data_IF_435217391632
#
_entry.id   IF_435217391632
#
_cell.length_a   1.000
_cell.length_b   1.000
_cell.length_c   1.000
_cell.angle_alpha   90.00
_cell.angle_beta   90.00
_cell.angle_gamma   90.00
#
_symmetry.space_group_name_H-M   'P 1'
#
loop_
_entity.id
_entity.type
_entity.pdbx_description
1 polymer ?
#
# COMPACT_ATOMS: atom_id res chain seq x y z
N UNK A 1 -16.44 -35.65 -51.81
CA UNK A 1 -15.70 -34.50 -51.94
C UNK A 1 -16.20 -33.90 -50.40
N UNK A 2 -15.12 -33.32 -49.30
CA UNK A 2 -15.42 -33.00 -47.89
C UNK A 2 -15.17 -32.40 -47.46
N UNK A 3 -16.48 -32.48 -46.34
CA UNK A 3 -16.42 -31.28 -45.45
C UNK A 3 -15.90 -31.33 -44.06
N UNK A 4 -14.95 -30.75 -43.57
CA UNK A 4 -14.21 -30.63 -42.52
C UNK A 4 -15.15 -30.55 -41.30
N UNK A 5 -14.96 -31.39 -40.37
CA UNK A 5 -15.02 -31.01 -38.74
C UNK A 5 -13.85 -29.89 -38.31
N UNK A 6 -14.42 -29.25 -36.97
CA UNK A 6 -13.50 -28.13 -36.69
C UNK A 6 -14.71 -27.28 -35.79
N UNK A 7 -15.27 -27.75 -34.63
CA UNK A 7 -15.59 -27.26 -33.40
C UNK A 7 -15.42 -27.90 -32.06
N UNK A 8 -14.46 -27.39 -31.66
CA UNK A 8 -13.79 -27.68 -30.55
C UNK A 8 -12.70 -25.99 -30.37
N UNK A 9 -12.58 -25.54 -29.31
CA UNK A 9 -11.95 -24.60 -28.48
C UNK A 9 -12.35 -23.16 -28.55
N UNK A 10 -13.56 -23.03 -27.55
CA UNK A 10 -13.78 -21.65 -27.16
C UNK A 10 -14.31 -21.84 -25.64
N UNK A 11 -14.66 -22.75 -24.83
CA UNK A 11 -15.03 -22.75 -23.92
C UNK A 11 -13.70 -23.17 -22.49
N UNK A 12 -12.54 -22.97 -22.41
CA UNK A 12 -11.38 -23.21 -22.03
C UNK A 12 -11.58 -21.78 -20.81
N UNK A 13 -11.28 -20.47 -21.21
CA UNK A 13 -10.74 -19.39 -20.61
C UNK A 13 -12.04 -18.63 -20.07
N UNK A 14 -13.08 -19.05 -19.81
CA UNK A 14 -14.07 -18.46 -18.85
C UNK A 14 -14.23 -19.38 -17.42
N UNK A 15 -13.69 -20.62 -17.14
CA UNK A 15 -13.33 -21.04 -16.06
C UNK A 15 -12.21 -20.25 -14.92
N UNK A 16 -11.54 -20.01 -15.72
CA UNK A 16 -9.74 -19.87 -14.97
C UNK A 16 -10.24 -18.15 -14.38
N UNK A 17 -10.90 -17.18 -14.82
CA UNK A 17 -11.17 -15.96 -13.62
C UNK A 17 -12.30 -16.17 -12.65
N UNK A 18 -13.53 -17.23 -13.31
CA UNK A 18 -14.32 -17.63 -11.92
C UNK A 18 -13.63 -18.44 -10.59
N UNK A 19 -12.57 -18.76 -10.73
CA UNK A 19 -11.70 -19.64 -10.12
C UNK A 19 -10.91 -18.86 -8.88
N UNK A 20 -10.28 -17.93 -9.40
CA UNK A 20 -9.09 -16.98 -8.65
C UNK A 20 -10.22 -16.19 -7.93
N UNK A 21 -11.72 -15.75 -8.16
CA UNK A 21 -12.18 -14.69 -6.82
C UNK A 21 -12.82 -15.66 -6.18
N UNK A 22 -13.20 -17.36 -6.24
CA UNK A 22 -13.10 -17.67 -5.23
C UNK A 22 -12.56 -18.15 -4.58
N UNK A 23 -11.28 -18.16 -4.69
CA UNK A 23 -10.24 -18.80 -3.98
C UNK A 23 -10.06 -17.28 -3.01
N UNK A 24 -9.92 -15.74 -3.33
CA UNK A 24 -9.70 -14.89 -2.50
C UNK A 24 -10.74 -14.55 -1.46
N UNK A 25 -12.15 -15.00 -1.37
CA UNK A 25 -13.21 -14.76 -0.69
C UNK A 25 -12.76 -16.23 0.15
N UNK A 26 -12.43 -17.44 -0.06
CA UNK A 26 -12.35 -18.15 0.87
C UNK A 26 -10.43 -17.80 2.05
N UNK A 27 -10.04 -17.30 1.64
CA UNK A 27 -8.51 -17.49 2.29
C UNK A 27 -8.89 -16.41 3.55
N UNK A 28 -10.42 -14.76 3.51
CA UNK A 28 -10.38 -14.23 4.57
C UNK A 28 -11.22 -14.37 5.26
N UNK A 29 -12.25 -15.92 4.83
CA UNK A 29 -13.31 -16.52 5.63
C UNK A 29 -12.30 -17.39 6.50
N UNK A 30 -11.64 -18.14 5.91
CA UNK A 30 -10.53 -19.06 6.79
C UNK A 30 -9.63 -18.21 7.90
N UNK A 31 -9.47 -17.23 7.68
CA UNK A 31 -8.71 -15.67 8.84
C UNK A 31 -9.59 -15.67 10.09
N UNK A 32 -11.28 -15.72 9.36
CA UNK A 32 -11.93 -15.19 10.10
C UNK A 32 -12.30 -16.26 10.94
N UNK A 33 -12.56 -17.72 10.74
CA UNK A 33 -13.00 -18.88 11.34
C UNK A 33 -11.76 -19.00 12.35
N UNK A 34 -10.81 -18.75 12.15
CA UNK A 34 -9.35 -19.24 12.92
C UNK A 34 -9.36 -18.26 14.03
N UNK A 35 -9.61 -16.76 14.00
CA UNK A 35 -10.05 -15.43 15.10
C UNK A 35 -11.15 -15.98 16.10
N UNK A 36 -12.20 -16.44 15.55
CA UNK A 36 -13.44 -17.23 16.72
C UNK A 36 -13.13 -18.30 17.32
N UNK A 37 -12.04 -18.99 16.62
CA UNK A 37 -11.89 -20.24 17.12
C UNK A 37 -10.81 -19.83 18.22
N UNK A 38 -10.11 -19.16 18.34
CA UNK A 38 -9.03 -18.50 18.99
C UNK A 38 -9.87 -17.39 20.31
N UNK A 39 -10.83 -16.63 19.77
CA UNK A 39 -11.09 -16.29 20.74
C UNK A 39 -12.21 -17.00 21.85
N UNK A 40 -12.87 -18.02 21.34
CA UNK A 40 -13.54 -19.02 21.76
C UNK A 40 -12.59 -19.94 23.20
N UNK A 41 -11.74 -20.25 22.68
CA UNK A 41 -10.39 -20.82 23.29
C UNK A 41 -9.87 -20.03 24.39
N UNK A 42 -10.16 -18.68 24.07
CA UNK A 42 -9.82 -17.68 25.48
C UNK A 42 -10.89 -17.29 26.57
N UNK A 43 -11.91 -17.40 25.90
CA UNK A 43 -12.82 -17.33 26.96
C UNK A 43 -13.23 -18.34 28.20
N UNK A 44 -13.00 -19.76 27.61
CA UNK A 44 -12.76 -21.39 27.87
C UNK A 44 -11.87 -21.08 29.07
N UNK A 45 -10.68 -20.68 28.76
CA UNK A 45 -9.50 -20.87 29.79
C UNK A 45 -9.95 -19.64 30.75
N UNK A 46 -10.44 -18.44 30.52
CA UNK A 46 -10.85 -17.43 31.52
C UNK A 46 -12.30 -18.10 32.76
N UNK A 47 -13.30 -19.00 32.42
CA UNK A 47 -14.41 -19.32 32.87
C UNK A 47 -13.48 -20.22 33.70
N UNK A 48 -12.49 -20.77 33.22
CA UNK A 48 -11.85 -22.74 34.38
C UNK A 48 -10.79 -21.31 34.88
N UNK A 49 -10.58 -20.25 34.93
CA UNK A 49 -9.52 -19.56 35.62
C UNK A 49 -10.63 -18.86 36.69
N UNK A 50 -11.53 -18.62 36.40
CA UNK A 50 -12.73 -18.00 37.22
C UNK A 50 -13.48 -19.03 38.29
N UNK A 51 -13.66 -20.24 38.00
CA UNK A 51 -14.19 -21.67 38.41
C UNK A 51 -13.11 -21.85 39.69
N UNK A 52 -12.08 -21.60 39.21
CA UNK A 52 -10.99 -22.05 40.29
C UNK A 52 -11.33 -20.85 41.32
N UNK A 53 -11.77 -21.34 42.40
CA UNK A 53 -11.85 -20.67 43.80
C UNK A 53 -10.52 -20.77 44.41
N UNK A 54 -9.28 -19.69 44.17
CA UNK A 54 -8.24 -19.41 44.88
C UNK A 54 -8.78 -19.20 46.69
N UNK A 55 -7.92 -20.31 47.27
CA UNK A 55 -8.02 -19.88 48.23
C UNK A 55 -7.47 -19.28 49.01
N UNK A 56 -7.93 -17.77 49.58
CA UNK A 56 -7.17 -17.33 50.50
C UNK A 56 -6.98 -17.69 52.10
N UNK A 57 -6.27 -18.79 52.12
CA UNK A 57 -5.54 -18.80 53.69
C UNK A 57 -4.26 -18.41 53.68
N UNK A 58 -4.12 -17.14 54.18
CA UNK A 58 -3.25 -16.77 54.95
C UNK A 58 -3.17 -17.00 56.38
N UNK A 59 -2.25 -17.43 57.11
CA UNK A 59 -2.02 -18.00 58.48
C UNK A 59 -1.76 -17.01 58.88
N UNK A 60 -2.79 -16.90 60.40
CA UNK A 60 -2.43 -15.67 61.33
C UNK A 60 -1.02 -15.58 61.47
N UNK A 61 -0.72 -14.00 61.43
CA UNK A 61 0.67 -13.93 62.30
C UNK A 61 0.64 -13.61 64.03
N UNK A 62 1.02 -14.23 64.50
CA UNK A 62 0.97 -14.40 65.93
C UNK A 62 1.44 -15.85 66.70
N UNK A 63 2.71 -15.91 66.52
CA UNK A 63 3.53 -16.79 67.36
C UNK A 63 4.97 -16.17 67.07
N UNK A 64 5.45 -16.23 68.52
CA UNK A 64 6.33 -16.02 68.94
C UNK A 64 7.38 -17.19 69.16
N UNK A 65 8.32 -17.59 68.26
CA UNK A 65 9.11 -18.66 68.24
C UNK A 65 10.34 -17.87 67.67
N UNK A 66 11.54 -18.19 68.44
CA UNK A 66 12.75 -17.69 68.94
C UNK A 66 13.21 -18.29 67.69
N UNK A 67 13.45 -17.56 66.22
CA UNK A 67 14.36 -18.12 64.97
C UNK A 67 15.63 -17.45 65.15
N UNK A 68 16.55 -17.69 66.38
CA UNK A 68 17.90 -17.09 66.19
C UNK A 68 18.63 -18.54 65.50
N UNK A 69 18.37 -18.64 64.49
CA UNK A 69 19.42 -19.26 63.40
C UNK A 69 19.08 -19.39 62.52
N UNK A 70 18.89 -18.00 62.00
CA UNK A 70 19.44 -17.69 60.10
C UNK A 70 20.35 -17.60 59.80
N UNK A 71 21.18 -18.48 59.10
CA UNK A 71 21.70 -19.06 58.79
C UNK A 71 22.92 -17.87 58.14
N UNK A 72 23.49 -17.38 58.96
CA UNK A 72 24.51 -16.01 58.40
C UNK A 72 25.41 -16.12 56.95
N UNK A 73 25.40 -17.92 55.99
CA UNK A 73 25.66 -17.90 55.09
C UNK A 73 24.52 -17.67 54.29
N UNK A 74 23.56 -17.58 54.56
CA UNK A 74 22.32 -17.10 53.70
C UNK A 74 22.01 -15.75 53.28
N UNK A 75 22.19 -15.05 54.59
CA UNK A 75 22.42 -13.71 54.50
C UNK A 75 23.27 -12.68 53.99
N UNK A 76 24.63 -13.31 53.70
CA UNK A 76 25.74 -13.10 52.91
C UNK A 76 25.60 -13.62 51.01
N UNK A 77 24.94 -14.58 51.14
CA UNK A 77 24.68 -14.81 49.91
C UNK A 77 23.30 -14.26 49.00
N UNK A 78 22.46 -13.56 50.25
CA UNK A 78 21.49 -12.65 49.44
C UNK A 78 21.74 -11.32 49.53
N UNK A 79 22.66 -10.51 49.83
CA UNK A 79 23.51 -9.50 50.34
C UNK A 79 24.18 -9.55 48.82
N UNK A 80 25.12 -11.05 48.89
CA UNK A 80 25.89 -10.86 46.75
C UNK A 80 24.49 -10.43 46.06
N UNK A 81 23.32 -11.23 46.25
CA UNK A 81 22.43 -11.13 45.04
C UNK A 81 21.74 -9.90 44.67
N UNK A 82 21.54 -9.30 46.09
CA UNK A 82 20.65 -8.08 45.93
C UNK A 82 22.01 -6.73 45.29
N UNK A 83 23.14 -7.01 45.89
CA UNK A 83 24.12 -5.85 44.87
C UNK A 83 24.58 -6.21 43.66
N UNK A 84 24.23 -7.62 43.28
CA UNK A 84 24.30 -7.83 41.85
C UNK A 84 23.38 -7.14 40.71
N UNK A 85 21.78 -6.84 41.78
CA UNK A 85 20.97 -6.58 41.36
C UNK A 85 20.50 -5.49 41.04
N UNK A 86 21.15 -5.10 42.27
CA UNK A 86 21.41 -3.25 41.71
C UNK A 86 22.05 -2.46 41.24
N UNK A 87 23.53 -3.30 40.73
CA UNK A 87 24.12 -2.88 40.01
C UNK A 87 23.76 -3.58 38.27
N UNK A 88 23.04 -4.49 38.02
CA UNK A 88 22.16 -4.49 36.72
C UNK A 88 21.74 -3.83 36.49
N UNK A 89 20.69 -3.53 37.97
CA UNK A 89 19.78 -1.80 37.07
C UNK A 89 19.97 -0.62 37.05
N UNK A 90 21.14 -0.22 38.02
CA UNK A 90 22.07 0.69 37.89
C UNK A 90 22.51 0.80 35.91
N UNK A 91 23.29 0.05 35.28
CA UNK A 91 23.04 -0.46 33.81
C UNK A 91 22.43 0.07 32.88
N UNK A 92 20.99 -0.90 33.18
CA UNK A 92 19.90 -0.77 32.63
C UNK A 92 19.46 0.59 32.59
N UNK A 93 19.44 1.27 33.71
CA UNK A 93 18.75 2.59 34.01
C UNK A 93 20.07 3.99 33.03
N UNK A 94 20.79 3.87 32.70
CA UNK A 94 21.79 4.52 32.67
C UNK A 94 21.60 3.89 31.02
N UNK A 95 21.74 3.14 30.26
CA UNK A 95 21.14 2.52 29.05
C UNK A 95 19.46 3.36 28.75
N UNK A 96 18.79 3.38 29.47
CA UNK A 96 17.43 3.63 29.30
C UNK A 96 17.91 5.46 28.92
N UNK A 97 18.45 5.69 29.99
CA UNK A 97 18.98 7.49 29.89
C UNK A 97 19.33 7.72 28.72
N UNK A 98 20.89 7.30 28.34
CA UNK A 98 21.15 7.24 27.00
C UNK A 98 20.48 7.15 25.37
N UNK A 99 19.45 6.40 26.18
CA UNK A 99 18.32 6.51 24.47
C UNK A 99 17.26 7.43 24.77
N UNK A 100 16.94 7.86 25.91
CA UNK A 100 16.09 8.94 26.21
C UNK A 100 16.67 10.62 25.63
N UNK A 101 17.70 10.77 26.05
CA UNK A 101 18.51 11.47 25.33
C UNK A 101 18.49 11.85 24.17
N UNK A 102 19.34 10.71 23.14
CA UNK A 102 18.90 10.47 21.78
C UNK A 102 17.35 10.59 20.91
N UNK A 103 16.83 10.28 21.61
CA UNK A 103 15.49 10.56 20.97
C UNK A 103 14.88 11.91 21.25
N UNK A 104 15.21 12.52 21.72
CA UNK A 104 14.87 13.85 22.17
C UNK A 104 15.79 15.03 20.71
N UNK A 105 16.85 14.60 20.55
CA UNK A 105 17.45 15.33 19.06
C UNK A 105 16.47 14.42 17.65
N UNK A 106 16.08 13.69 17.70
CA UNK A 106 15.62 12.80 17.09
C UNK A 106 14.90 13.31 15.96
N UNK A 107 14.84 13.76 15.30
CA UNK A 107 13.47 14.57 14.22
C UNK A 107 12.84 13.26 13.42
N UNK A 108 11.79 13.13 14.07
CA UNK A 108 11.00 11.83 12.93
C UNK A 108 11.25 12.22 11.82
N UNK A 109 11.49 11.49 10.78
CA UNK A 109 11.43 11.90 9.18
C UNK A 109 10.24 12.27 8.54
N UNK A 110 9.77 13.17 8.52
CA UNK A 110 8.08 13.83 7.20
C UNK A 110 8.09 12.25 6.94
N UNK A 111 6.78 11.79 7.05
CA UNK A 111 6.20 10.72 6.71
C UNK A 111 6.01 11.28 4.82
N UNK A 112 6.51 10.58 4.15
CA UNK A 112 6.39 10.80 2.98
C UNK A 112 4.85 10.85 2.63
N UNK A 113 4.46 12.01 1.89
CA UNK A 113 3.25 11.99 1.09
C UNK A 113 3.09 11.48 -0.13
N UNK A 114 1.62 11.19 -0.23
CA UNK A 114 1.18 10.20 -1.61
C UNK A 114 -0.17 10.97 -2.05
N UNK A 115 -0.41 11.42 -3.29
CA UNK A 115 -1.24 12.04 -3.83
C UNK A 115 -1.75 11.22 -4.81
N UNK A 116 -2.43 11.08 -5.19
CA UNK A 116 -3.30 10.18 -6.97
C UNK A 116 -4.62 11.28 -7.05
N UNK A 117 -4.47 11.93 -8.24
CA UNK A 117 -5.11 12.91 -8.99
C UNK A 117 -5.62 12.32 -10.41
N UNK A 118 -6.50 12.71 -11.37
CA UNK A 118 -6.50 12.27 -12.53
C UNK A 118 -7.23 13.52 -12.99
N UNK A 119 -7.67 12.77 -14.45
CA UNK A 119 -8.85 14.39 -15.26
C UNK A 119 -9.22 13.22 -16.53
N UNK A 120 -10.57 12.87 -16.51
CA UNK A 120 -11.04 12.21 -17.61
C UNK A 120 -11.93 13.23 -18.51
N UNK A 121 -11.34 13.38 -19.78
CA UNK A 121 -12.14 14.21 -20.97
C UNK A 121 -12.39 13.29 -21.63
N UNK A 122 -14.38 13.18 -22.26
CA UNK A 122 -14.63 12.81 -22.88
C UNK A 122 -15.23 13.67 -23.75
N UNK A 123 -14.78 13.58 -25.12
CA UNK A 123 -15.17 15.13 -26.36
C UNK A 123 -16.17 13.99 -27.22
N UNK A 124 -17.28 14.98 -27.74
CA UNK A 124 -18.41 14.48 -28.83
C UNK A 124 -17.46 15.20 -29.76
N UNK A 125 -17.33 15.09 -31.30
CA UNK A 125 -17.42 15.57 -32.28
C UNK A 125 -18.46 15.10 -33.03
N UNK A 126 -19.39 16.02 -33.78
CA UNK A 126 -19.99 16.09 -34.98
C UNK A 126 -20.03 17.13 -35.98
N UNK A 127 -20.13 16.64 -37.19
CA UNK A 127 -20.63 17.45 -38.46
C UNK A 127 -21.16 17.17 -39.03
N UNK A 128 -22.26 18.25 -38.99
CA UNK A 128 -23.73 18.00 -39.55
C UNK A 128 -23.61 18.31 -41.11
N UNK A 129 -22.77 19.01 -41.57
CA UNK A 129 -22.41 19.68 -42.69
C UNK A 129 -21.05 19.53 -42.87
N UNK A 130 -20.67 18.56 -44.17
CA UNK A 130 -19.15 18.34 -44.36
C UNK A 130 -19.40 19.25 -46.01
N UNK A 131 -17.63 19.46 -46.42
CA UNK A 131 -17.04 20.16 -47.72
C UNK A 131 -17.06 18.82 -48.22
N UNK A 132 -16.36 18.97 -49.69
CA UNK A 132 -15.77 18.39 -50.86
C UNK A 132 -14.43 18.58 -50.30
N UNK A 133 -14.18 19.39 -49.58
CA UNK A 133 -12.38 19.57 -49.39
C UNK A 133 -12.06 19.48 -47.83
N UNK A 134 -13.35 19.25 -46.79
CA UNK A 134 -12.93 18.57 -45.72
C UNK A 134 -12.93 17.35 -45.78
N UNK A 135 -13.90 16.33 -46.70
CA UNK A 135 -13.75 14.99 -46.83
C UNK A 135 -11.92 14.62 -47.42
N UNK A 136 -11.45 15.57 -48.26
CA UNK A 136 -10.79 14.90 -48.96
C UNK A 136 -9.27 15.14 -48.06
N UNK A 137 -9.09 15.41 -47.01
CA UNK A 137 -8.29 16.28 -45.77
C UNK A 137 -8.43 15.01 -44.63
N UNK A 138 -9.64 14.56 -44.63
CA UNK A 138 -9.71 13.53 -43.06
C UNK A 138 -10.01 12.29 -44.17
N UNK A 139 -10.45 12.08 -44.82
CA UNK A 139 -10.56 10.46 -45.48
C UNK A 139 -10.91 10.84 -47.03
N UNK A 140 -9.57 11.18 -47.87
CA UNK A 140 -8.95 10.65 -49.01
C UNK A 140 -9.43 9.53 -49.71
N UNK A 141 -10.66 9.57 -50.74
CA UNK A 141 -10.86 8.47 -51.61
C UNK A 141 -10.21 8.51 -52.96
N UNK A 142 -9.30 6.99 -52.66
CA UNK A 142 -8.81 6.71 -54.07
C UNK A 142 -8.99 6.50 -55.10
N UNK A 143 -10.69 6.32 -54.98
CA UNK A 143 -11.44 5.82 -56.23
C UNK A 143 -12.00 7.40 -57.23
N UNK A 144 -11.58 7.92 -57.04
CA UNK A 144 -11.32 9.34 -57.55
C UNK A 144 -10.56 9.75 -59.14
N UNK A 145 -11.03 10.46 -60.17
CA UNK A 145 -9.55 10.79 -61.09
C UNK A 145 -8.29 11.90 -60.26
N UNK A 146 -7.40 11.24 -60.91
CA UNK A 146 -6.18 12.43 -60.33
C UNK A 146 -6.68 13.92 -60.76
N UNK A 147 -6.66 14.62 -59.57
CA UNK A 147 -7.02 16.39 -60.13
C UNK A 147 -8.58 16.58 -59.60
N UNK A 148 -8.88 15.57 -59.19
CA UNK A 148 -10.39 16.04 -58.11
C UNK A 148 -9.84 15.86 -56.39
N UNK A 149 -10.14 16.89 -56.00
CA UNK A 149 -10.16 17.25 -54.54
C UNK A 149 -11.91 16.28 -53.89
N UNK A 150 -11.66 14.97 -54.03
CA UNK A 150 -12.95 14.11 -53.47
C UNK A 150 -13.03 13.20 -52.23
N UNK A 151 -13.39 13.55 -51.03
CA UNK A 151 -13.60 12.71 -50.15
C UNK A 151 -14.56 11.87 -49.32
N UNK A 152 -14.84 11.13 -48.66
CA UNK A 152 -15.74 10.82 -47.88
C UNK A 152 -16.23 11.51 -46.62
N UNK A 153 -17.00 11.61 -46.51
CA UNK A 153 -17.66 12.71 -45.23
C UNK A 153 -17.00 12.54 -43.81
N UNK A 154 -16.51 13.33 -43.06
CA UNK A 154 -15.66 13.22 -41.93
C UNK A 154 -17.10 12.13 -41.09
N UNK A 155 -16.49 11.07 -40.43
CA UNK A 155 -17.40 10.49 -39.52
C UNK A 155 -17.45 11.47 -37.74
N UNK A 156 -18.66 11.05 -37.26
CA UNK A 156 -18.97 11.91 -36.13
C UNK A 156 -18.06 10.90 -35.36
N UNK A 157 -17.20 11.12 -34.17
CA UNK A 157 -16.56 10.54 -33.08
C UNK A 157 -16.95 10.85 -31.75
N UNK A 158 -16.71 9.83 -30.96
CA UNK A 158 -16.55 10.04 -29.42
C UNK A 158 -15.18 9.78 -29.25
N UNK A 159 -14.38 10.28 -28.50
CA UNK A 159 -13.33 10.12 -28.12
C UNK A 159 -12.58 10.44 -26.61
N UNK A 160 -12.03 9.70 -25.86
CA UNK A 160 -11.36 10.28 -24.42
C UNK A 160 -10.21 11.11 -25.15
N UNK A 161 -10.15 12.05 -25.08
CA UNK A 161 -9.39 13.38 -25.20
C UNK A 161 -8.04 13.25 -24.41
N UNK A 162 -8.23 13.10 -23.16
CA UNK A 162 -7.33 12.80 -21.93
C UNK A 162 -7.99 11.34 -20.95
N UNK A 163 -7.31 10.68 -20.40
CA UNK A 163 -7.92 9.74 -19.26
C UNK A 163 -6.38 9.22 -18.59
N UNK A 164 -5.84 10.39 -17.71
CA UNK A 164 -4.74 10.97 -17.24
C UNK A 164 -5.23 10.36 -15.37
N UNK A 165 -4.00 10.12 -15.24
CA UNK A 165 -4.04 9.29 -13.68
C UNK A 165 -2.19 9.87 -13.81
N UNK A 166 -2.35 11.06 -12.14
CA UNK A 166 -1.46 12.01 -11.75
C UNK A 166 -1.52 11.18 -10.22
N UNK A 167 -0.10 11.30 -10.35
CA UNK A 167 0.80 10.25 -9.09
C UNK A 167 1.89 11.32 -8.69
N UNK A 168 1.96 11.92 -6.94
CA UNK A 168 2.42 12.54 -6.76
C UNK A 168 2.96 12.50 -5.57
N UNK A 169 4.00 13.10 -4.94
CA UNK A 169 4.38 13.04 -3.28
C UNK A 169 6.08 13.83 -3.55
N UNK A 170 5.84 13.72 -2.42
CA UNK A 170 7.42 14.20 -1.20
C UNK A 170 7.66 12.83 -0.80
N UNK A 171 9.14 12.95 -1.06
CA UNK A 171 9.73 11.75 0.20
C UNK A 171 10.77 12.67 0.92
N UNK A 172 10.41 12.55 1.90
CA UNK A 172 11.56 13.45 3.18
C UNK A 172 11.00 14.73 2.99
N UNK A 173 11.91 15.43 3.21
CA UNK A 173 11.62 16.66 3.16
C UNK A 173 12.23 17.70 1.91
N UNK A 174 13.29 16.87 1.69
CA UNK A 174 14.06 17.64 0.16
C UNK A 174 13.84 17.06 -1.02
N UNK A 175 13.15 15.79 -1.09
CA UNK A 175 12.26 15.03 -2.44
C UNK A 175 11.25 15.44 -2.58
N UNK A 176 11.06 15.06 -4.27
CA UNK A 176 9.44 15.46 -4.62
C UNK A 176 9.68 14.15 -5.95
N UNK A 177 8.41 14.01 -6.21
CA UNK A 177 8.73 12.65 -7.09
C UNK A 177 6.82 13.40 -8.09
N UNK A 178 6.76 12.49 -9.07
CA UNK A 178 5.86 12.79 -10.03
C UNK A 178 5.89 11.60 -11.01
N UNK A 179 5.08 11.22 -11.41
CA UNK A 179 4.32 10.52 -12.08
C UNK A 179 3.07 10.14 -13.13
N UNK A 180 3.07 10.77 -14.22
CA UNK A 180 1.80 11.11 -15.24
C UNK A 180 1.73 10.04 -15.97
N UNK A 181 0.43 9.38 -16.05
CA UNK A 181 0.09 8.20 -17.29
C UNK A 181 -1.11 8.51 -17.91
N UNK A 182 -0.92 9.01 -18.99
CA UNK A 182 -2.42 9.27 -20.29
C UNK A 182 -2.39 7.95 -21.04
N UNK A 183 -3.86 7.82 -20.79
CA UNK A 183 -4.54 6.52 -21.40
C UNK A 183 -5.52 6.57 -22.34
N UNK A 184 -5.36 7.80 -23.19
CA UNK A 184 -6.37 8.49 -24.21
C UNK A 184 -6.52 7.42 -25.35
N UNK A 185 -5.41 6.78 -25.67
CA UNK A 185 -5.19 5.62 -26.64
C UNK A 185 -5.68 4.49 -25.80
N UNK A 186 -6.20 3.48 -26.97
CA UNK A 186 -6.71 2.05 -25.80
C UNK A 186 -5.43 1.48 -26.04
N UNK A 187 -4.84 0.77 -27.23
CA UNK A 187 -3.65 0.18 -27.61
C UNK A 187 -2.58 0.70 -26.63
N UNK A 188 -2.02 1.77 -26.48
CA UNK A 188 -0.91 2.65 -26.27
C UNK A 188 -1.17 3.53 -24.76
N UNK A 189 -0.60 3.17 -23.99
CA UNK A 189 -0.62 4.27 -22.46
C UNK A 189 0.80 5.28 -23.02
N UNK A 190 0.43 6.71 -22.68
CA UNK A 190 1.57 7.71 -22.71
C UNK A 190 1.76 7.72 -21.25
N UNK A 191 3.69 7.74 -21.28
CA UNK A 191 4.05 8.65 -19.85
C UNK A 191 4.70 10.23 -20.20
N UNK A 192 3.50 10.76 -19.74
CA UNK A 192 4.10 11.84 -19.83
C UNK A 192 4.84 13.05 -19.11
N UNK A 193 4.53 12.91 -17.87
CA UNK A 193 5.76 13.24 -16.88
C UNK A 193 5.93 12.53 -15.81
N UNK A 194 7.50 11.79 -16.05
CA UNK A 194 8.25 10.93 -14.98
C UNK A 194 9.53 11.28 -14.29
N UNK A 195 9.49 11.94 -13.14
CA UNK A 195 10.72 12.45 -12.57
C UNK A 195 10.72 12.70 -10.97
N UNK A 196 11.85 12.44 -10.56
CA UNK A 196 12.22 12.59 -9.26
C UNK A 196 13.24 13.70 -9.21
N UNK A 197 12.82 14.48 -8.32
CA UNK A 197 13.92 15.92 -7.70
C UNK A 197 14.20 15.87 -6.54
N UNK A 198 15.35 17.11 -6.26
CA UNK A 198 15.36 17.32 -5.20
C UNK A 198 15.12 19.23 -5.12
N UNK A 199 14.73 19.61 -4.00
CA UNK A 199 14.13 20.83 -3.39
C UNK A 199 15.35 21.29 -2.63
N UNK A 200 15.06 22.50 -2.32
CA UNK A 200 16.14 23.37 -1.51
C UNK A 200 17.49 22.89 -1.38
N UNK A 201 18.16 22.94 -3.18
CA UNK A 201 19.49 23.17 -3.37
C UNK A 201 19.75 24.53 -3.16
N UNK A 202 21.50 24.51 -3.66
CA UNK A 202 21.94 25.74 -2.83
C UNK A 202 21.38 27.14 -3.58
N UNK A 203 21.20 28.36 -3.08
CA UNK A 203 20.37 29.29 -3.95
C UNK A 203 19.13 28.64 -4.32
N UNK A 204 18.05 27.83 -3.13
CA UNK A 204 16.41 27.73 -3.19
C UNK A 204 16.24 27.09 -4.89
N UNK A 205 17.05 26.02 -5.25
CA UNK A 205 16.81 25.50 -6.82
C UNK A 205 16.53 24.28 -6.51
N UNK A 206 15.65 23.88 -7.23
CA UNK A 206 14.98 22.54 -7.61
C UNK A 206 15.98 22.08 -8.53
N UNK A 207 16.18 20.88 -8.84
CA UNK A 207 16.58 19.73 -9.80
C UNK A 207 15.74 18.73 -10.00
N UNK A 208 15.23 18.64 -11.26
CA UNK A 208 14.60 17.60 -11.53
C UNK A 208 15.29 16.58 -12.41
N UNK A 209 15.14 15.36 -12.35
CA UNK A 209 15.74 14.27 -12.51
C UNK A 209 14.56 13.17 -13.67
N UNK A 210 14.81 13.61 -14.89
CA UNK A 210 13.76 12.37 -15.28
C UNK A 210 12.94 12.50 -16.91
N UNK A 211 12.00 12.74 -17.65
CA UNK A 211 11.02 12.83 -18.07
C UNK A 211 10.61 14.02 -17.79
N UNK A 212 10.40 15.02 -18.59
CA UNK A 212 9.54 16.17 -17.69
C UNK A 212 9.22 16.85 -19.48
N UNK A 213 8.15 16.92 -19.55
CA UNK A 213 6.81 17.44 -20.79
C UNK A 213 7.86 18.83 -20.85
N UNK A 214 8.59 19.26 -21.85
CA UNK A 214 8.61 20.58 -22.03
C UNK A 214 7.52 21.28 -22.39
#
# INVERSE_FOLDING_TARGET
MNISCRTFSCCALAAGILSSLAGALTAQERDFSELLDRLNAAELRIQELESRDVPQHLPPIGASGNYASFDSSFDASMAGRLNRLESEWAVLRAAEMDKDEKKDDYVAPTKPTFKIGGRVHLDHWAFPESSDGIGYFENPTTNVPAGTLAGDDPENRWLFRRVRLEMSGDVLETMVWRMQLDFHAPDSGEMKDVYIGWKELPYNQTLLLGHQKR
#
